data_IF_553069389638
#
_entry.id   IF_553069389638
#
_cell.length_a   1.000
_cell.length_b   1.000
_cell.length_c   1.000
_cell.angle_alpha   90.00
_cell.angle_beta   90.00
_cell.angle_gamma   90.00
#
_symmetry.space_group_name_H-M   'P 1'
#
loop_
_entity.id
_entity.type
_entity.pdbx_description
1 polymer ?
#
# COMPACT_ATOMS: atom_id res chain seq x y z
N UNK A 1 -33.18 36.77 11.56
CA UNK A 1 -32.33 36.70 12.76
C UNK A 1 -31.18 35.73 12.86
N UNK A 2 -30.08 36.47 13.22
CA UNK A 2 -28.85 35.29 13.39
C UNK A 2 -28.88 34.03 14.71
N UNK A 3 -29.04 32.70 14.30
CA UNK A 3 -28.87 32.12 15.33
C UNK A 3 -27.89 32.37 16.44
N UNK A 4 -27.90 32.01 17.44
CA UNK A 4 -27.13 32.35 18.48
C UNK A 4 -26.20 31.05 18.34
N UNK A 5 -25.02 31.15 18.02
CA UNK A 5 -23.90 30.29 18.28
C UNK A 5 -23.64 29.40 19.17
N UNK A 6 -24.00 28.36 19.79
CA UNK A 6 -24.08 27.37 20.94
C UNK A 6 -22.52 27.67 21.36
N UNK A 7 -22.37 28.14 22.59
CA UNK A 7 -21.35 28.90 23.02
C UNK A 7 -20.59 28.29 24.45
N UNK A 8 -19.76 26.81 23.91
CA UNK A 8 -19.32 25.87 25.19
C UNK A 8 -18.41 27.03 25.62
N UNK A 9 -18.34 26.81 26.89
CA UNK A 9 -17.15 27.95 27.65
C UNK A 9 -16.21 26.60 28.64
N UNK A 10 -15.14 26.38 28.35
CA UNK A 10 -14.15 25.99 29.21
C UNK A 10 -13.45 26.45 30.41
N UNK A 11 -14.25 26.06 31.66
CA UNK A 11 -14.28 26.12 32.84
C UNK A 11 -12.99 25.50 34.12
N UNK A 12 -12.85 26.20 34.99
CA UNK A 12 -12.59 25.48 36.12
C UNK A 12 -12.65 25.86 37.67
N UNK A 13 -12.80 24.58 38.32
CA UNK A 13 -13.34 25.19 40.08
C UNK A 13 -12.20 24.34 40.62
N UNK A 14 -11.55 25.69 41.54
CA UNK A 14 -10.19 25.20 42.61
C UNK A 14 -10.87 23.64 43.59
N UNK A 15 -9.90 23.05 43.78
CA UNK A 15 -10.28 21.76 44.53
C UNK A 15 -8.58 21.71 45.88
N UNK A 16 -8.80 20.73 46.60
CA UNK A 16 -7.91 20.79 47.83
C UNK A 16 -6.97 20.35 47.23
N UNK A 17 -5.42 21.62 47.65
CA UNK A 17 -4.24 21.16 47.31
C UNK A 17 -3.86 22.22 46.23
N UNK A 18 -4.25 23.19 45.92
CA UNK A 18 -4.28 24.46 45.10
C UNK A 18 -4.21 23.84 43.35
N UNK A 19 -5.10 22.54 43.40
CA UNK A 19 -5.39 22.02 41.69
C UNK A 19 -6.62 22.32 41.27
N UNK A 20 -6.48 22.39 40.30
CA UNK A 20 -7.97 23.28 39.34
C UNK A 20 -7.90 22.09 38.71
N UNK A 21 -9.47 21.16 38.89
CA UNK A 21 -10.56 21.02 38.17
C UNK A 21 -11.47 21.31 37.00
N UNK A 22 -11.20 20.79 35.98
CA UNK A 22 -11.85 21.39 34.52
C UNK A 22 -12.76 20.80 33.87
N UNK A 23 -14.09 21.98 33.67
CA UNK A 23 -15.47 21.16 33.38
C UNK A 23 -15.47 22.33 31.99
N UNK A 24 -16.46 21.49 31.41
CA UNK A 24 -17.47 22.57 30.32
C UNK A 24 -19.12 23.23 31.02
N UNK A 25 -18.94 23.98 30.64
CA UNK A 25 -20.34 25.28 31.21
C UNK A 25 -20.99 25.30 29.93
N UNK A 26 -22.04 25.06 29.50
CA UNK A 26 -23.06 25.32 27.91
C UNK A 26 -24.17 24.70 28.18
N UNK A 27 -25.31 25.29 27.38
CA UNK A 27 -26.45 24.93 27.23
C UNK A 27 -26.86 24.02 26.22
N UNK A 28 -27.98 23.23 26.81
CA UNK A 28 -28.35 22.07 25.67
C UNK A 28 -29.82 21.92 26.26
N UNK A 29 -30.66 21.99 24.67
CA UNK A 29 -32.15 21.51 24.83
C UNK A 29 -33.05 22.68 26.12
N UNK A 30 -32.42 24.38 26.19
CA UNK A 30 -32.76 24.97 27.44
C UNK A 30 -32.22 24.84 28.68
N UNK A 31 -31.59 23.79 29.15
CA UNK A 31 -31.29 23.42 30.58
C UNK A 31 -29.78 23.50 30.39
N UNK A 32 -29.10 24.02 31.62
CA UNK A 32 -27.53 24.54 31.79
C UNK A 32 -27.03 23.32 32.21
N UNK A 33 -25.98 22.45 31.31
CA UNK A 33 -24.92 21.88 32.09
C UNK A 33 -23.80 21.96 32.08
N UNK A 34 -23.33 21.49 33.40
CA UNK A 34 -21.90 21.27 33.36
C UNK A 34 -21.45 19.73 33.50
N UNK A 35 -20.52 20.04 32.40
CA UNK A 35 -19.65 18.21 32.80
C UNK A 35 -18.40 18.67 32.99
N UNK A 36 -18.00 17.56 34.37
CA UNK A 36 -16.71 17.78 34.63
C UNK A 36 -15.77 16.81 33.56
N UNK A 37 -14.33 17.10 33.05
CA UNK A 37 -13.79 16.69 32.60
C UNK A 37 -12.81 15.46 33.13
N UNK A 38 -12.80 15.27 34.03
CA UNK A 38 -11.80 14.43 35.10
C UNK A 38 -10.44 15.20 35.00
N UNK A 39 -10.33 15.95 34.27
CA UNK A 39 -9.05 17.10 34.36
C UNK A 39 -8.09 17.38 35.53
N UNK A 40 -7.06 17.33 35.76
CA UNK A 40 -6.61 18.61 36.74
C UNK A 40 -5.50 19.07 36.29
N UNK A 41 -5.72 20.53 36.28
CA UNK A 41 -4.43 21.10 36.34
C UNK A 41 -3.84 21.16 37.91
N UNK A 42 -2.28 20.69 38.05
CA UNK A 42 -1.37 20.96 39.01
C UNK A 42 -0.86 22.63 39.61
N UNK A 43 -0.65 22.77 40.45
CA UNK A 43 0.13 24.24 40.71
C UNK A 43 0.95 24.21 40.10
N UNK A 44 1.31 25.43 39.31
CA UNK A 44 2.68 26.00 38.65
C UNK A 44 3.66 25.95 39.76
N UNK A 45 4.01 25.78 40.22
CA UNK A 45 5.42 25.48 41.51
C UNK A 45 6.93 24.94 39.90
N UNK A 46 6.91 24.58 39.23
CA UNK A 46 7.78 23.74 38.46
C UNK A 46 7.66 23.63 37.04
N UNK A 47 8.97 23.60 36.60
CA UNK A 47 8.58 23.77 34.95
C UNK A 47 7.88 22.72 34.01
N UNK A 48 8.01 21.18 35.05
CA UNK A 48 7.61 20.12 34.70
C UNK A 48 5.93 20.28 35.09
N UNK A 49 5.35 21.20 36.08
CA UNK A 49 4.02 21.48 36.27
C UNK A 49 3.71 22.31 34.93
N UNK A 50 4.15 23.30 34.62
CA UNK A 50 3.78 23.46 33.69
C UNK A 50 3.47 23.12 31.95
N UNK A 51 4.26 21.86 32.08
CA UNK A 51 4.25 21.27 31.17
C UNK A 51 3.54 20.14 30.84
N UNK A 52 2.67 19.45 32.12
CA UNK A 52 1.86 18.71 32.03
C UNK A 52 0.51 18.91 32.17
N UNK A 53 0.64 20.51 32.47
CA UNK A 53 -0.55 21.65 32.96
C UNK A 53 -1.00 21.80 30.77
N UNK A 54 0.34 21.94 30.44
CA UNK A 54 -0.17 22.06 29.09
C UNK A 54 -0.58 20.98 28.26
N UNK A 55 -0.28 19.87 28.23
CA UNK A 55 -0.77 18.66 27.80
C UNK A 55 -2.22 18.37 27.91
N UNK A 56 -2.84 18.67 29.42
CA UNK A 56 -3.87 18.87 29.56
C UNK A 56 -5.06 19.67 29.06
N UNK A 57 -4.24 20.96 28.99
CA UNK A 57 -5.09 21.75 28.29
C UNK A 57 -5.60 21.36 27.24
N UNK A 58 -4.23 20.79 26.58
CA UNK A 58 -4.66 20.95 25.06
C UNK A 58 -5.85 19.28 24.92
N UNK A 59 -6.02 18.43 25.88
CA UNK A 59 -6.69 17.24 25.86
C UNK A 59 -7.96 17.93 26.09
N UNK A 60 -8.75 19.22 27.35
CA UNK A 60 -9.56 19.54 27.42
C UNK A 60 -9.63 20.76 26.37
N UNK A 61 -9.39 21.20 25.61
CA UNK A 61 -9.75 22.09 24.21
C UNK A 61 -10.33 20.87 23.31
N UNK A 62 -9.32 19.76 22.95
CA UNK A 62 -9.88 18.44 22.57
C UNK A 62 -11.39 17.76 22.82
N UNK A 63 -11.71 17.75 23.85
CA UNK A 63 -13.15 17.46 24.58
C UNK A 63 -13.95 18.55 24.02
N UNK A 64 -13.18 19.77 24.66
CA UNK A 64 -14.46 21.02 23.84
C UNK A 64 -14.76 20.80 22.41
N UNK A 65 -14.02 21.17 21.67
CA UNK A 65 -14.29 20.85 19.95
C UNK A 65 -15.24 19.67 19.70
N UNK A 66 -15.03 18.74 20.20
CA UNK A 66 -15.91 17.29 20.22
C UNK A 66 -17.00 17.96 20.33
N UNK A 67 -17.53 18.23 21.83
CA UNK A 67 -19.27 19.01 22.62
C UNK A 67 -19.70 19.58 21.57
N UNK A 68 -18.58 20.60 20.64
CA UNK A 68 -19.10 21.56 19.98
C UNK A 68 -19.84 21.14 19.10
N UNK A 69 -18.92 19.93 18.21
CA UNK A 69 -19.42 19.40 16.78
C UNK A 69 -20.96 18.69 17.10
N UNK A 70 -21.00 17.96 18.17
CA UNK A 70 -22.07 17.33 18.77
C UNK A 70 -23.57 17.87 18.90
N UNK A 71 -22.58 18.85 19.63
CA UNK A 71 -24.19 20.01 19.97
C UNK A 71 -24.52 21.07 18.62
N UNK A 72 -23.87 21.00 17.73
CA UNK A 72 -24.37 21.69 16.35
C UNK A 72 -24.66 20.46 15.24
N UNK A 73 -24.04 19.48 15.64
CA UNK A 73 -25.03 18.04 15.07
C UNK A 73 -25.82 18.18 15.44
N UNK A 74 -26.61 17.89 16.88
CA UNK A 74 -27.95 18.12 17.26
C UNK A 74 -28.77 19.20 17.15
N UNK A 75 -28.00 20.38 17.13
CA UNK A 75 -28.99 21.82 16.88
C UNK A 75 -29.27 21.94 14.93
N UNK A 76 -28.45 21.14 14.21
CA UNK A 76 -28.91 20.62 13.26
C UNK A 76 -29.72 19.35 12.72
N UNK A 77 -30.39 18.29 13.60
CA UNK A 77 -31.32 18.10 13.57
C UNK A 77 -32.80 18.41 13.71
N UNK A 78 -32.77 19.42 13.70
CA UNK A 78 -33.86 20.31 13.72
C UNK A 78 -34.34 21.04 12.18
N UNK A 79 -34.44 19.63 11.56
CA UNK A 79 -35.49 19.40 10.07
C UNK A 79 -34.69 20.40 9.28
N UNK A 80 -33.74 19.94 8.61
CA UNK A 80 -34.02 19.39 7.04
C UNK A 80 -34.05 18.03 6.70
N UNK A 81 -35.26 17.49 6.62
CA UNK A 81 -35.37 15.86 5.93
C UNK A 81 -34.53 16.57 4.54
N UNK A 82 -33.46 16.64 4.28
CA UNK A 82 -32.92 15.72 3.28
C UNK A 82 -32.80 14.77 2.96
N UNK A 83 -34.17 13.98 2.79
CA UNK A 83 -34.14 12.78 2.55
C UNK A 83 -32.55 12.55 0.87
N UNK A 84 -31.71 11.43 1.79
CA UNK A 84 -30.26 11.19 1.17
C UNK A 84 -31.16 10.19 0.26
N UNK A 85 -30.87 10.33 -1.12
CA UNK A 85 -31.08 9.75 -2.10
C UNK A 85 -30.54 8.38 -2.42
N UNK A 86 -31.52 7.53 -1.48
CA UNK A 86 -31.21 6.38 -1.45
C UNK A 86 -30.64 5.29 -3.35
N UNK A 87 -29.62 5.23 -2.62
CA UNK A 87 -29.05 4.37 -4.22
C UNK A 87 -28.10 3.02 -4.65
N UNK A 88 -28.41 2.28 -5.31
CA UNK A 88 -28.07 1.03 -5.28
C UNK A 88 -26.73 1.02 -4.84
N UNK A 89 -26.51 0.13 -3.91
CA UNK A 89 -24.64 0.13 -3.71
C UNK A 89 -23.88 -0.72 -4.83
N UNK A 90 -24.16 -1.33 -5.82
CA UNK A 90 -24.22 -1.37 -6.54
C UNK A 90 -23.07 -0.53 -8.04
N UNK A 91 -24.12 0.78 -7.74
CA UNK A 91 -24.04 2.13 -8.36
C UNK A 91 -22.87 3.13 -8.04
N UNK A 92 -22.67 3.03 -6.53
CA UNK A 92 -21.81 3.76 -5.54
C UNK A 92 -20.38 2.84 -5.97
N UNK A 93 -20.39 1.38 -6.10
CA UNK A 93 -18.99 0.76 -6.28
C UNK A 93 -18.74 1.23 -7.96
N UNK A 94 -19.76 1.44 -9.02
CA UNK A 94 -19.15 1.33 -9.95
C UNK A 94 -18.90 3.13 -10.19
N UNK A 95 -19.79 3.61 -9.28
CA UNK A 95 -18.77 5.18 -9.67
C UNK A 95 -17.57 5.26 -9.27
N UNK A 96 -17.37 4.35 -8.18
CA UNK A 96 -15.53 4.15 -7.58
C UNK A 96 -14.90 3.68 -8.59
N UNK A 97 -15.23 2.56 -9.08
CA UNK A 97 -14.53 1.71 -9.93
C UNK A 97 -14.18 3.42 -11.24
N UNK A 98 -14.96 3.53 -11.66
CA UNK A 98 -15.10 4.71 -13.22
C UNK A 98 -14.10 5.64 -12.52
N UNK A 99 -14.50 6.03 -11.02
CA UNK A 99 -13.56 7.34 -10.87
C UNK A 99 -12.12 6.80 -10.97
N UNK A 100 -11.17 5.78 -10.26
CA UNK A 100 -10.03 5.21 -10.08
C UNK A 100 -9.31 4.96 -11.63
N UNK A 101 -10.34 4.12 -12.39
CA UNK A 101 -9.94 4.45 -13.54
C UNK A 101 -9.29 5.52 -14.34
N UNK A 102 -10.61 6.55 -14.25
CA UNK A 102 -10.14 7.93 -14.79
C UNK A 102 -8.95 8.21 -14.10
N UNK A 103 -8.68 7.97 -13.21
CA UNK A 103 -6.88 8.17 -12.83
C UNK A 103 -5.72 7.47 -13.42
N UNK A 104 -6.30 6.78 -14.44
CA UNK A 104 -5.08 5.68 -14.87
C UNK A 104 -4.58 4.60 -14.25
N UNK A 105 -5.33 4.46 -12.91
CA UNK A 105 -4.89 3.57 -12.22
C UNK A 105 -6.16 2.32 -12.56
N UNK A 106 -5.72 1.58 -13.33
CA UNK A 106 -5.96 0.33 -13.85
C UNK A 106 -6.11 -1.15 -13.17
N UNK A 107 -4.86 -1.23 -12.32
CA UNK A 107 -5.02 -2.22 -10.72
C UNK A 107 -5.42 -2.12 -10.11
N UNK A 108 -5.96 -0.84 -9.67
CA UNK A 108 -6.84 -0.76 -8.27
C UNK A 108 -7.91 -0.93 -9.00
N UNK A 109 -8.73 -0.64 -9.93
CA UNK A 109 -10.26 -0.37 -10.42
C UNK A 109 -10.22 -2.17 -10.93
N UNK A 110 -9.38 -2.63 -11.30
CA UNK A 110 -9.68 -4.40 -11.75
C UNK A 110 -10.37 -5.17 -10.23
N UNK A 111 -9.37 -4.45 -8.93
CA UNK A 111 -9.29 -5.08 -8.00
C UNK A 111 -10.60 -4.53 -7.19
N UNK A 112 -11.16 -3.55 -7.32
CA UNK A 112 -12.43 -2.93 -7.74
C UNK A 112 -13.92 -3.73 -7.78
N UNK A 113 -13.22 -4.28 -9.31
CA UNK A 113 -14.52 -5.63 -9.65
C UNK A 113 -14.25 -6.31 -9.22
N UNK A 114 -13.30 -6.89 -8.66
CA UNK A 114 -13.00 -8.62 -8.04
C UNK A 114 -14.10 -8.66 -6.47
N UNK A 115 -13.70 -6.89 -6.16
CA UNK A 115 -13.95 -6.54 -4.42
C UNK A 115 -15.99 -6.28 -5.06
N UNK A 116 -15.96 -5.71 -5.88
CA UNK A 116 -17.64 -6.29 -6.56
C UNK A 116 -18.11 -7.15 -6.45
N UNK A 117 -17.74 -8.13 -7.23
CA UNK A 117 -18.15 -9.65 -7.30
C UNK A 117 -18.78 -10.24 -5.67
N UNK A 118 -17.79 -10.12 -5.01
CA UNK A 118 -17.74 -10.41 -3.58
C UNK A 118 -18.60 -10.28 -2.81
N UNK A 119 -18.80 -8.53 -3.28
CA UNK A 119 -19.99 -8.29 -2.46
C UNK A 119 -21.11 -8.45 -2.77
N UNK A 120 -21.62 -8.92 -3.96
CA UNK A 120 -22.64 -9.21 -4.87
C UNK A 120 -22.92 -10.73 -4.34
N UNK A 121 -21.64 -11.71 -4.33
CA UNK A 121 -21.79 -12.98 -3.76
C UNK A 121 -22.35 -12.99 -2.41
N UNK A 122 -22.31 -11.89 -1.26
CA UNK A 122 -22.86 -11.73 -0.17
C UNK A 122 -24.51 -11.69 0.19
N UNK A 123 -25.08 -10.68 -0.33
CA UNK A 123 -26.21 -10.55 -0.04
C UNK A 123 -27.20 -10.26 -1.73
N UNK A 124 -26.42 -10.47 -2.61
CA UNK A 124 -27.23 -9.78 -3.89
C UNK A 124 -26.95 -8.27 -4.43
N UNK A 125 -27.44 -8.47 -5.77
CA UNK A 125 -27.03 -6.59 -6.64
C UNK A 125 -27.81 -5.93 -6.29
N UNK A 126 -29.05 -6.08 -5.11
CA UNK A 126 -30.14 -5.29 -4.85
C UNK A 126 -30.05 -4.75 -3.91
N UNK A 127 -29.02 -4.51 -3.35
CA UNK A 127 -28.34 -3.68 -2.38
C UNK A 127 -28.60 -2.71 -2.31
N UNK A 128 -29.64 -1.81 -0.85
CA UNK A 128 -29.38 -0.31 -1.44
C UNK A 128 -28.44 0.43 -0.29
N UNK A 129 -27.58 1.46 -0.56
CA UNK A 129 -26.80 2.19 0.75
C UNK A 129 -27.78 2.71 1.84
N UNK A 130 -28.99 2.57 1.75
CA UNK A 130 -29.48 2.66 3.08
C UNK A 130 -29.52 1.32 4.05
N UNK A 131 -29.42 0.35 3.21
CA UNK A 131 -29.25 -0.72 3.82
C UNK A 131 -27.85 -1.64 4.23
N UNK A 132 -26.66 -0.78 3.93
CA UNK A 132 -25.61 -0.94 4.57
C UNK A 132 -24.88 0.11 5.86
N UNK A 133 -25.11 -1.20 6.74
CA UNK A 133 -24.75 -0.67 7.79
C UNK A 133 -23.83 -1.30 8.66
N UNK A 134 -23.26 -0.85 10.10
CA UNK A 134 -22.01 -1.81 10.84
C UNK A 134 -22.62 -3.21 10.31
N UNK A 135 -23.86 -3.88 10.83
CA UNK A 135 -24.41 -5.06 10.59
C UNK A 135 -23.60 -5.89 9.47
N UNK A 136 -23.88 -5.34 8.42
CA UNK A 136 -23.81 -5.59 6.93
C UNK A 136 -22.66 -5.62 6.65
N UNK A 137 -21.50 -4.52 6.74
CA UNK A 137 -20.06 -4.02 7.07
C UNK A 137 -19.32 -5.28 7.80
N UNK A 138 -19.71 -5.65 8.99
CA UNK A 138 -19.56 -6.73 9.76
C UNK A 138 -19.79 -8.17 9.78
N UNK A 139 -20.74 -8.64 9.04
CA UNK A 139 -21.16 -9.77 8.07
C UNK A 139 -19.94 -9.95 6.86
N UNK A 140 -20.15 -9.19 6.59
CA UNK A 140 -19.59 -9.16 4.84
C UNK A 140 -17.93 -9.09 4.86
N UNK A 141 -17.30 -9.42 6.00
CA UNK A 141 -16.04 -9.41 6.89
C UNK A 141 -15.64 -10.59 7.14
N UNK A 142 -16.95 -11.12 7.69
CA UNK A 142 -16.75 -13.06 8.31
C UNK A 142 -17.07 -13.61 6.69
N UNK A 143 -17.90 -13.34 5.92
CA UNK A 143 -17.97 -13.60 4.89
C UNK A 143 -17.01 -13.63 3.95
N UNK A 144 -16.00 -12.60 3.74
CA UNK A 144 -14.86 -12.55 3.00
C UNK A 144 -13.29 -13.51 3.54
N UNK A 145 -13.82 -13.75 4.81
CA UNK A 145 -12.95 -14.91 5.82
C UNK A 145 -13.02 -16.12 5.57
N UNK A 146 -13.96 -16.77 5.64
CA UNK A 146 -15.02 -17.82 6.38
C UNK A 146 -15.73 -18.49 4.68
N UNK A 147 -16.84 -17.59 4.53
CA UNK A 147 -17.02 -18.24 3.20
C UNK A 147 -17.13 -18.00 1.57
N UNK A 148 -16.23 -16.83 1.55
CA UNK A 148 -15.82 -16.14 0.05
C UNK A 148 -15.07 -17.28 -0.82
N UNK A 149 -15.31 -17.93 -2.09
CA UNK A 149 -14.72 -18.63 -2.33
C UNK A 149 -14.82 -17.88 -4.03
N UNK A 150 -13.33 -17.47 -4.39
CA UNK A 150 -13.18 -17.01 -5.96
C UNK A 150 -12.81 -18.13 -7.20
N UNK A 151 -13.34 -17.49 -8.07
CA UNK A 151 -12.78 -18.38 -9.19
C UNK A 151 -11.61 -19.42 -9.04
N UNK A 152 -10.74 -18.94 -8.51
CA UNK A 152 -9.46 -19.52 -7.90
C UNK A 152 -9.14 -20.16 -7.13
N UNK A 153 -10.74 -20.45 -6.30
CA UNK A 153 -10.63 -20.74 -4.56
C UNK A 153 -10.54 -19.85 -4.15
N UNK A 154 -10.21 -20.55 -2.86
CA UNK A 154 -10.29 -19.94 -1.12
C UNK A 154 -9.48 -18.58 -1.46
N UNK A 155 -9.89 -18.13 -0.89
CA UNK A 155 -9.26 -15.76 -1.00
C UNK A 155 -8.44 -16.23 -0.09
N UNK A 156 -7.28 -15.27 -0.33
CA UNK A 156 -6.02 -15.32 0.73
C UNK A 156 -6.72 -14.00 1.24
N UNK A 157 -5.99 -13.92 2.72
CA UNK A 157 -6.32 -12.77 3.97
C UNK A 157 -5.56 -11.26 3.40
N UNK A 158 -4.51 -11.40 2.58
CA UNK A 158 -4.05 -10.16 1.97
C UNK A 158 -5.41 -9.85 1.17
N UNK A 159 -5.90 -10.60 0.06
CA UNK A 159 -6.75 -9.99 -1.04
C UNK A 159 -8.45 -9.63 -0.30
N UNK A 160 -8.65 -10.23 0.78
CA UNK A 160 -10.28 -9.98 1.56
C UNK A 160 -9.75 -8.55 2.01
N UNK A 161 -8.68 -8.64 2.75
CA UNK A 161 -8.27 -6.66 3.30
C UNK A 161 -7.99 -6.18 2.33
N UNK A 162 -7.56 -5.69 1.34
CA UNK A 162 -7.58 -5.10 0.07
C UNK A 162 -9.18 -4.89 -0.21
N UNK A 163 -9.86 -5.92 -0.42
CA UNK A 163 -11.22 -5.43 -0.69
C UNK A 163 -12.18 -4.75 0.29
N UNK A 164 -11.81 -5.29 1.64
CA UNK A 164 -12.59 -4.04 2.83
C UNK A 164 -11.94 -2.76 2.27
N UNK A 165 -10.94 -2.62 1.88
CA UNK A 165 -10.10 -1.13 2.10
C UNK A 165 -10.52 -0.31 0.83
N UNK A 166 -10.93 -1.46 -0.21
CA UNK A 166 -11.68 -0.89 -1.46
C UNK A 166 -13.47 -0.86 -1.27
N UNK A 167 -13.96 -1.38 -0.96
CA UNK A 167 -15.14 -1.45 -0.05
C UNK A 167 -15.69 -0.21 0.92
N UNK A 168 -14.96 0.39 1.38
CA UNK A 168 -14.42 1.40 2.65
C UNK A 168 -14.46 2.70 1.59
N UNK A 169 -13.14 2.61 0.55
CA UNK A 169 -13.10 3.52 -0.01
C UNK A 169 -14.05 4.24 -1.14
N UNK A 170 -15.29 3.26 -1.59
CA UNK A 170 -16.14 3.29 -2.35
C UNK A 170 -17.22 3.75 -1.13
N UNK A 171 -17.49 3.36 -0.12
CA UNK A 171 -18.32 4.30 1.11
C UNK A 171 -17.82 5.57 1.21
N UNK A 172 -16.64 5.67 1.31
CA UNK A 172 -16.04 7.13 1.31
C UNK A 172 -17.06 8.21 -0.01
N UNK A 173 -15.94 7.78 -0.75
CA UNK A 173 -17.06 8.41 -1.82
C UNK A 173 -18.28 8.55 -1.75
N UNK A 174 -18.83 7.53 -1.25
CA UNK A 174 -20.49 7.75 -1.68
C UNK A 174 -21.23 8.67 -0.19
N UNK A 175 -20.13 8.80 0.78
CA UNK A 175 -20.33 10.08 1.92
C UNK A 175 -20.07 11.46 1.43
N UNK A 176 -18.81 11.86 0.34
CA UNK A 176 -18.55 12.93 0.13
C UNK A 176 -19.65 13.15 -1.16
N UNK A 177 -20.32 12.71 -1.59
CA UNK A 177 -21.43 12.44 -2.82
C UNK A 177 -23.04 13.06 -2.12
N UNK A 178 -22.84 12.64 -0.89
CA UNK A 178 -24.05 13.01 -0.10
C UNK A 178 -25.29 11.71 -0.16
N UNK A 179 -24.42 11.02 -0.44
CA UNK A 179 -25.56 9.33 -0.79
C UNK A 179 -25.42 8.72 1.22
N UNK A 180 -24.41 9.00 1.74
CA UNK A 180 -24.71 8.47 3.02
C UNK A 180 -24.26 9.37 3.98
N UNK A 181 -24.96 9.27 5.54
CA UNK A 181 -23.67 10.66 6.49
C UNK A 181 -22.64 10.24 6.91
N UNK A 182 -21.91 8.97 7.05
CA UNK A 182 -20.78 8.05 7.22
C UNK A 182 -20.88 6.87 6.70
N UNK A 183 -19.32 6.57 6.83
CA UNK A 183 -18.78 5.08 6.99
C UNK A 183 -18.88 4.63 7.78
N UNK A 184 -20.23 3.33 7.47
CA UNK A 184 -20.53 2.43 8.61
C UNK A 184 -19.07 1.39 8.94
N UNK A 185 -18.26 1.22 7.73
CA UNK A 185 -17.22 0.41 8.36
C UNK A 185 -15.87 0.89 9.18
N UNK A 186 -16.26 2.53 9.71
CA UNK A 186 -15.59 2.76 10.18
C UNK A 186 -15.52 2.15 11.43
N UNK A 187 -16.80 1.39 11.88
CA UNK A 187 -17.11 0.85 13.15
C UNK A 187 -17.22 -0.49 13.64
N UNK A 188 -16.19 -0.83 12.17
CA UNK A 188 -16.23 -2.43 12.58
C UNK A 188 -14.93 -3.13 12.75
N UNK A 189 -14.42 -4.00 13.58
CA UNK A 189 -13.58 -4.52 13.80
C UNK A 189 -12.99 -5.28 12.57
N UNK A 190 -11.94 -4.95 12.30
CA UNK A 190 -11.43 -5.70 10.78
C UNK A 190 -9.89 -5.96 11.52
N UNK A 191 -9.42 -5.62 12.16
CA UNK A 191 -7.61 -5.88 11.98
C UNK A 191 -7.58 -7.71 13.15
N UNK A 192 -8.22 -7.89 13.54
CA UNK A 192 -8.43 -8.99 14.57
C UNK A 192 -8.93 -10.12 13.56
N UNK A 193 -9.40 -10.12 12.25
CA UNK A 193 -10.21 -10.85 11.64
C UNK A 193 -9.67 -10.87 10.27
N UNK A 194 -9.06 -9.86 9.86
CA UNK A 194 -7.99 -9.89 8.89
C UNK A 194 -7.06 -9.30 8.48
N UNK A 195 -6.06 -10.41 8.60
CA UNK A 195 -4.44 -10.34 8.99
C UNK A 195 -4.21 -9.86 7.36
N UNK A 196 -3.19 -8.77 7.24
CA UNK A 196 -2.20 -8.92 6.04
C UNK A 196 -1.34 -10.24 6.23
N UNK A 197 -0.79 -11.27 6.10
CA UNK A 197 -0.16 -11.99 5.69
C UNK A 197 1.16 -11.25 4.60
N UNK A 198 2.43 -11.49 5.29
CA UNK A 198 3.36 -10.63 4.86
C UNK A 198 4.37 -12.42 4.37
N UNK A 199 4.12 -12.93 2.98
CA UNK A 199 4.78 -13.78 3.11
C UNK A 199 6.37 -13.43 2.51
N UNK A 200 7.42 -14.18 2.84
CA UNK A 200 8.77 -14.48 2.48
C UNK A 200 9.04 -13.87 1.25
N UNK A 201 9.66 -12.80 0.68
CA UNK A 201 10.22 -12.61 -0.51
C UNK A 201 11.31 -13.67 -1.15
N UNK A 202 10.19 -14.38 -2.05
CA UNK A 202 11.39 -15.15 -2.77
C UNK A 202 12.13 -14.81 -3.56
N UNK A 203 13.82 -15.62 -3.54
CA UNK A 203 14.30 -14.69 -4.80
C UNK A 203 14.95 -16.26 -5.12
N UNK A 204 16.11 -15.76 -6.46
CA UNK A 204 17.23 -17.38 -6.70
C UNK A 204 18.16 -17.33 -6.46
N UNK A 205 18.83 -18.01 -5.75
CA UNK A 205 20.15 -18.23 -5.64
C UNK A 205 21.00 -18.43 -6.39
N UNK A 206 22.57 -17.86 -6.30
CA UNK A 206 23.41 -17.86 -7.23
C UNK A 206 23.51 -19.20 -8.04
N UNK A 207 23.29 -20.08 -7.50
CA UNK A 207 23.86 -21.79 -8.62
C UNK A 207 22.19 -21.44 -9.37
N UNK A 208 20.96 -21.25 -9.21
CA UNK A 208 20.21 -21.19 -9.69
C UNK A 208 19.81 -20.23 -10.90
N UNK A 209 20.43 -18.72 -10.87
CA UNK A 209 20.85 -17.44 -11.55
C UNK A 209 22.05 -18.35 -12.80
N UNK A 210 23.35 -19.29 -12.32
CA UNK A 210 23.93 -19.60 -13.45
C UNK A 210 22.59 -20.95 -13.91
N UNK A 211 22.31 -21.50 -13.67
CA UNK A 211 21.68 -22.41 -14.45
C UNK A 211 20.46 -22.11 -15.15
N UNK A 212 19.65 -21.37 -15.22
CA UNK A 212 18.94 -20.10 -16.09
C UNK A 212 19.79 -19.16 -17.20
N UNK A 213 20.82 -18.90 -16.57
CA UNK A 213 22.04 -18.18 -17.42
C UNK A 213 22.57 -19.45 -18.90
N UNK A 214 22.57 -20.33 -17.87
CA UNK A 214 23.08 -22.03 -19.12
C UNK A 214 21.70 -22.52 -19.77
N UNK A 215 20.95 -22.47 -19.62
CA UNK A 215 19.61 -23.23 -19.56
C UNK A 215 19.13 -22.40 -21.25
N UNK A 216 18.75 -22.80 -22.14
CA UNK A 216 18.59 -22.46 -23.59
C UNK A 216 17.11 -21.81 -23.13
N UNK A 217 16.59 -20.44 -23.24
CA UNK A 217 15.50 -20.27 -23.60
C UNK A 217 14.52 -21.08 -24.33
N UNK A 218 13.17 -21.73 -23.89
CA UNK A 218 12.59 -22.40 -24.86
C UNK A 218 11.86 -21.95 -25.86
N UNK A 219 11.77 -20.61 -26.07
CA UNK A 219 11.55 -19.83 -27.54
C UNK A 219 12.46 -19.25 -27.73
N UNK A 220 13.41 -19.82 -28.93
CA UNK A 220 14.69 -19.34 -29.80
C UNK A 220 14.14 -18.14 -30.31
N UNK A 221 12.86 -18.19 -31.33
CA UNK A 221 12.30 -16.79 -31.75
C UNK A 221 12.02 -15.64 -31.19
N UNK A 222 12.46 -15.76 -29.57
CA UNK A 222 12.14 -14.44 -29.14
C UNK A 222 13.54 -14.12 -27.55
N UNK A 223 14.71 -14.64 -28.43
CA UNK A 223 15.76 -14.65 -27.63
C UNK A 223 15.81 -13.20 -26.40
N UNK A 224 15.43 -11.73 -26.85
CA UNK A 224 15.33 -10.87 -25.93
C UNK A 224 14.11 -10.96 -24.40
N UNK A 225 13.52 -12.29 -24.59
CA UNK A 225 12.70 -12.23 -23.22
C UNK A 225 13.76 -12.81 -22.22
N UNK A 226 14.97 -13.77 -22.84
CA UNK A 226 16.04 -13.95 -21.59
C UNK A 226 17.00 -13.01 -21.15
N UNK A 227 17.36 -12.12 -22.24
CA UNK A 227 18.06 -10.81 -22.42
C UNK A 227 17.46 -9.61 -21.47
N UNK A 228 16.15 -9.42 -21.32
CA UNK A 228 15.67 -8.43 -20.82
C UNK A 228 14.91 -9.34 -19.08
N UNK A 229 14.65 -10.53 -18.58
CA UNK A 229 14.69 -10.82 -17.50
C UNK A 229 16.02 -10.84 -16.80
N UNK A 230 17.30 -11.33 -17.47
CA UNK A 230 19.03 -11.36 -16.44
C UNK A 230 18.79 -10.06 -16.43
N UNK A 231 19.04 -9.39 -17.61
CA UNK A 231 19.28 -7.93 -17.53
C UNK A 231 18.52 -7.26 -15.97
N UNK A 232 17.25 -8.00 -16.02
CA UNK A 232 16.34 -7.17 -14.29
C UNK A 232 17.20 -8.00 -13.25
N UNK A 233 17.51 -9.07 -13.36
CA UNK A 233 18.72 -9.76 -12.34
C UNK A 233 19.62 -8.63 -11.59
N UNK A 234 20.07 -8.43 -12.46
CA UNK A 234 21.70 -7.81 -12.62
C UNK A 234 21.34 -6.52 -12.01
N UNK A 235 20.23 -5.56 -12.87
CA UNK A 235 20.04 -4.36 -12.63
C UNK A 235 18.29 -4.08 -11.05
N UNK A 236 17.74 -4.76 -11.25
CA UNK A 236 16.47 -4.67 -10.33
C UNK A 236 15.47 -4.02 -10.70
N UNK A 237 15.57 -3.81 -11.88
CA UNK A 237 14.19 -2.87 -12.98
C UNK A 237 13.27 -3.83 -12.93
N UNK A 238 11.88 -3.44 -13.07
CA UNK A 238 10.81 -4.03 -12.95
C UNK A 238 10.05 -4.17 -14.86
N UNK A 239 9.72 -5.32 -14.80
CA UNK A 239 8.55 -5.01 -16.39
C UNK A 239 8.53 -3.90 -16.87
N UNK A 240 8.07 -2.66 -16.31
CA UNK A 240 7.51 -1.83 -16.33
C UNK A 240 8.96 -0.76 -16.81
N UNK A 241 9.87 -0.72 -16.27
CA UNK A 241 10.89 0.08 -16.90
C UNK A 241 11.76 -0.71 -17.81
N UNK A 242 11.73 -1.84 -18.18
CA UNK A 242 12.59 -3.21 -18.70
C UNK A 242 11.96 -3.00 -20.24
N UNK A 243 10.46 -2.94 -20.58
CA UNK A 243 9.80 -3.03 -21.50
C UNK A 243 9.81 -1.52 -22.44
N UNK A 244 9.64 -0.61 -21.37
CA UNK A 244 10.18 1.35 -21.73
C UNK A 244 11.84 1.56 -21.65
N UNK A 245 12.54 0.83 -21.82
CA UNK A 245 14.08 1.12 -21.23
C UNK A 245 14.64 1.00 -22.83
N UNK A 246 14.87 2.90 -22.80
CA UNK A 246 15.75 3.09 -24.05
C UNK A 246 17.10 3.55 -24.01
N UNK A 247 17.75 3.22 -25.14
CA UNK A 247 19.53 3.80 -25.31
C UNK A 247 19.72 4.66 -24.76
N UNK A 248 18.85 5.72 -24.79
CA UNK A 248 19.29 7.41 -24.43
C UNK A 248 19.12 7.18 -22.81
N UNK A 249 18.69 5.90 -22.08
CA UNK A 249 19.00 5.83 -20.70
C UNK A 249 19.91 5.14 -20.37
N UNK A 250 20.96 4.94 -20.91
CA UNK A 250 22.43 4.51 -20.19
C UNK A 250 22.97 6.20 -20.31
N UNK A 251 23.94 5.88 -19.32
CA UNK A 251 24.59 7.47 -19.02
C UNK A 251 25.94 6.86 -18.85
N UNK A 252 27.14 7.52 -19.54
CA UNK A 252 28.20 7.13 -19.05
C UNK A 252 28.78 7.82 -17.99
N UNK A 253 29.17 7.91 -17.08
CA UNK A 253 29.53 8.81 -16.26
C UNK A 253 31.42 9.18 -16.42
N UNK A 254 31.91 9.94 -16.04
CA UNK A 254 33.07 10.50 -16.10
C UNK A 254 34.42 9.73 -15.71
N UNK A 255 34.23 9.12 -14.99
CA UNK A 255 34.80 7.71 -14.95
C UNK A 255 35.16 6.66 -15.81
N UNK A 256 34.27 6.92 -17.30
CA UNK A 256 33.74 5.55 -17.75
C UNK A 256 32.61 4.42 -17.28
N UNK A 257 32.23 4.64 -16.28
CA UNK A 257 31.09 3.65 -16.34
C UNK A 257 29.99 4.00 -16.50
N UNK A 258 29.15 2.57 -16.96
CA UNK A 258 27.67 2.79 -17.72
C UNK A 258 27.13 2.58 -16.18
N UNK A 259 25.93 3.71 -16.46
CA UNK A 259 24.86 3.41 -15.40
C UNK A 259 23.05 3.68 -16.39
N UNK A 260 22.23 2.99 -15.56
CA UNK A 260 20.93 3.35 -16.17
C UNK A 260 19.81 3.48 -15.58
N UNK A 261 19.57 4.74 -16.02
CA UNK A 261 18.47 5.90 -15.59
C UNK A 261 17.40 5.41 -15.47
N UNK A 262 16.52 4.69 -14.48
CA UNK A 262 14.95 3.82 -13.81
C UNK A 262 14.28 5.54 -14.19
N UNK A 263 13.41 5.66 -14.81
CA UNK A 263 12.33 6.85 -15.06
C UNK A 263 11.69 6.78 -13.97
N UNK A 264 10.88 5.23 -13.58
CA UNK A 264 9.83 5.39 -12.86
C UNK A 264 10.17 5.43 -11.35
N UNK A 265 11.27 5.39 -10.64
CA UNK A 265 12.17 5.94 -9.52
C UNK A 265 13.06 7.00 -9.53
N UNK A 266 13.45 7.51 -10.64
CA UNK A 266 14.18 9.03 -11.02
C UNK A 266 15.48 8.50 -10.09
N UNK A 267 16.18 7.53 -10.36
CA UNK A 267 17.15 6.79 -9.92
C UNK A 267 18.30 6.53 -11.03
N UNK A 268 19.66 6.13 -10.51
CA UNK A 268 20.43 5.85 -11.33
C UNK A 268 21.20 4.46 -10.92
N UNK A 269 21.33 3.86 -12.00
CA UNK A 269 21.75 2.05 -10.85
C UNK A 269 22.40 1.83 -12.02
N UNK A 270 23.90 1.84 -11.66
CA UNK A 270 25.24 1.06 -12.28
C UNK A 270 25.18 0.41 -13.06
N UNK A 271 25.90 -0.50 -13.81
CA UNK A 271 25.71 -1.93 -14.55
C UNK A 271 27.35 -2.03 -14.50
N UNK A 272 26.73 -3.33 -13.86
CA UNK A 272 28.01 -4.20 -13.75
C UNK A 272 28.44 -5.51 -14.96
N UNK A 273 29.58 -5.63 -14.62
CA UNK A 273 30.09 -6.54 -16.15
C UNK A 273 29.03 -7.51 -16.26
N UNK A 274 28.46 -8.57 -15.95
CA UNK A 274 27.09 -9.45 -15.35
C UNK A 274 25.82 -8.54 -16.44
N UNK A 275 25.64 -7.41 -15.96
CA UNK A 275 24.28 -6.89 -16.66
C UNK A 275 24.39 -6.19 -18.15
N UNK A 276 26.05 -5.88 -18.32
CA UNK A 276 26.36 -5.18 -19.50
C UNK A 276 25.97 -6.70 -20.38
N UNK A 277 26.68 -8.13 -19.98
CA UNK A 277 26.40 -9.00 -21.00
C UNK A 277 25.12 -9.06 -21.37
N UNK A 278 24.23 -9.22 -20.90
CA UNK A 278 22.65 -9.27 -21.49
C UNK A 278 22.40 -7.47 -22.18
N UNK A 279 22.57 -6.37 -22.50
CA UNK A 279 22.46 -5.66 -23.52
C UNK A 279 22.69 -5.99 -24.69
N UNK A 280 21.33 -6.01 -25.64
CA UNK A 280 21.62 -6.85 -27.19
C UNK A 280 22.54 -5.92 -28.08
N UNK A 281 23.28 -6.53 -28.76
CA UNK A 281 23.92 -6.02 -29.69
C UNK A 281 23.71 -4.98 -30.61
N UNK A 282 23.94 -4.10 -31.16
CA UNK A 282 23.23 -3.11 -31.92
C UNK A 282 24.09 -2.15 -32.76
N UNK A 283 23.88 -2.01 -33.81
CA UNK A 283 24.53 -0.59 -34.62
C UNK A 283 23.85 0.30 -34.40
N UNK A 284 22.63 0.21 -33.84
CA UNK A 284 21.72 1.36 -33.91
C UNK A 284 21.09 1.35 -32.60
N UNK A 285 21.88 2.49 -31.58
CA UNK A 285 21.27 3.00 -30.21
C UNK A 285 20.28 3.90 -30.54
N UNK A 286 19.30 3.99 -31.04
CA UNK A 286 18.16 4.71 -31.12
C UNK A 286 16.90 4.07 -30.49
N UNK A 287 15.81 4.18 -29.70
CA UNK A 287 14.38 3.46 -29.36
C UNK A 287 14.71 2.84 -28.06
N UNK A 288 14.23 2.04 -28.25
CA UNK A 288 13.72 0.44 -27.07
C UNK A 288 15.41 -0.18 -27.33
N UNK A 289 15.92 -0.62 -25.60
CA UNK A 289 16.68 -1.69 -25.62
C UNK A 289 16.16 -2.82 -26.07
N UNK A 290 15.41 -3.15 -25.16
CA UNK A 290 14.71 -4.60 -25.65
C UNK A 290 13.90 -4.71 -26.60
N UNK A 291 14.12 -4.19 -28.31
CA UNK A 291 12.80 -4.35 -29.44
C UNK A 291 12.41 -5.85 -29.27
N UNK A 292 11.43 -5.41 -29.85
CA UNK A 292 9.80 -6.68 -29.70
C UNK A 292 10.01 -7.76 -28.61
N UNK A 293 10.09 -7.32 -27.47
CA UNK A 293 9.26 -7.99 -26.16
C UNK A 293 7.83 -8.34 -26.65
N UNK A 294 7.53 -9.37 -26.47
CA UNK A 294 5.77 -9.65 -26.97
C UNK A 294 5.15 -9.27 -25.48
N UNK A 295 3.85 -9.51 -25.72
CA UNK A 295 3.10 -8.50 -24.68
C UNK A 295 3.30 -9.37 -23.02
N UNK A 296 3.32 -8.53 -21.89
CA UNK A 296 3.08 -9.07 -20.48
C UNK A 296 2.76 -10.33 -19.91
N UNK A 297 1.86 -11.07 -20.36
CA UNK A 297 1.27 -12.55 -20.79
C UNK A 297 2.25 -13.81 -21.19
N UNK A 298 2.23 -13.17 -22.48
CA UNK A 298 3.28 -13.89 -23.48
C UNK A 298 4.90 -13.96 -22.50
N UNK A 299 5.28 -12.97 -22.41
CA UNK A 299 6.68 -12.62 -21.62
C UNK A 299 6.42 -14.35 -20.12
N UNK A 300 5.11 -13.59 -19.66
CA UNK A 300 5.22 -14.39 -18.32
C UNK A 300 4.59 -16.17 -18.53
N UNK A 301 3.93 -16.65 -20.01
CA UNK A 301 4.03 -18.01 -20.29
C UNK A 301 5.57 -18.43 -21.06
N UNK A 302 6.13 -17.66 -21.42
CA UNK A 302 7.60 -18.35 -21.74
C UNK A 302 8.91 -18.13 -20.65
N UNK A 303 8.83 -17.25 -19.82
CA UNK A 303 9.13 -17.69 -18.16
C UNK A 303 8.93 -18.65 -17.55
N UNK A 304 7.73 -18.97 -17.56
CA UNK A 304 7.20 -20.36 -17.03
C UNK A 304 7.86 -21.75 -17.69
N UNK A 305 7.60 -21.49 -19.19
CA UNK A 305 8.22 -22.80 -19.73
C UNK A 305 10.02 -23.22 -19.12
N UNK A 306 10.52 -21.72 -19.60
CA UNK A 306 12.40 -21.68 -19.08
C UNK A 306 12.34 -22.18 -17.71
N UNK A 307 11.95 -21.63 -16.82
CA UNK A 307 11.46 -22.55 -15.67
C UNK A 307 11.61 -23.66 -15.30
N UNK A 308 10.50 -24.34 -16.15
CA UNK A 308 10.43 -25.89 -16.08
C UNK A 308 11.90 -26.47 -16.36
N UNK A 309 11.75 -25.91 -17.82
CA UNK A 309 13.28 -26.39 -18.60
C UNK A 309 14.64 -26.41 -17.70
N UNK A 310 14.15 -25.66 -17.07
CA UNK A 310 15.57 -24.94 -15.91
C UNK A 310 15.35 -26.18 -14.80
N UNK A 311 14.64 -26.68 -14.26
CA UNK A 311 14.25 -27.28 -13.30
C UNK A 311 13.89 -26.39 -11.88
N UNK A 312 13.42 -24.98 -12.35
CA UNK A 312 13.25 -24.18 -10.81
C UNK A 312 11.90 -24.17 -10.43
N UNK A 313 12.15 -24.29 -9.07
CA UNK A 313 10.49 -24.42 -8.52
C UNK A 313 9.91 -23.08 -8.53
N UNK A 314 10.87 -22.01 -8.05
CA UNK A 314 10.26 -20.49 -8.24
C UNK A 314 9.52 -20.10 -9.29
N UNK A 315 8.46 -19.44 -9.15
CA UNK A 315 7.72 -19.16 -10.13
C UNK A 315 8.53 -17.42 -10.70
N UNK A 316 9.08 -18.02 -11.83
CA UNK A 316 9.87 -16.55 -12.78
C UNK A 316 9.31 -15.63 -13.00
N UNK A 317 9.36 -14.65 -12.98
CA UNK A 317 8.71 -13.14 -12.97
C UNK A 317 9.81 -12.22 -13.05
N UNK A 318 8.73 -11.16 -13.27
CA UNK A 318 10.18 -9.55 -13.05
C UNK A 318 10.18 -9.33 -11.75
N UNK A 319 9.22 -9.80 -10.56
CA UNK A 319 9.43 -9.31 -9.00
C UNK A 319 10.19 -10.39 -8.75
N UNK A 320 10.53 -11.43 -8.92
CA UNK A 320 11.31 -12.59 -8.69
C UNK A 320 12.87 -11.88 -9.02
N UNK A 321 13.38 -11.59 -10.28
CA UNK A 321 14.20 -11.05 -10.83
C UNK A 321 14.58 -9.55 -9.84
N UNK A 322 13.80 -9.02 -9.66
CA UNK A 322 14.21 -7.73 -8.87
C UNK A 322 14.56 -8.17 -7.45
N UNK A 323 13.68 -9.33 -6.47
CA UNK A 323 13.95 -9.93 -4.87
C UNK A 323 15.53 -10.63 -5.23
N UNK A 324 15.81 -10.88 -6.37
CA UNK A 324 17.18 -11.53 -6.57
C UNK A 324 18.45 -10.86 -6.87
N UNK A 325 18.06 -9.64 -7.38
CA UNK A 325 18.78 -8.67 -7.39
C UNK A 325 18.86 -8.12 -5.99
N UNK A 326 17.76 -7.29 -5.52
CA UNK A 326 17.99 -7.29 -3.62
C UNK A 326 18.88 -8.60 -2.97
N UNK A 327 18.44 -10.06 -3.28
CA UNK A 327 19.13 -11.07 -2.83
C UNK A 327 21.00 -10.88 -3.27
N UNK A 328 21.07 -10.52 -3.93
CA UNK A 328 22.68 -10.19 -4.26
C UNK A 328 23.41 -9.69 -3.98
N UNK A 329 22.38 -7.88 -3.36
CA UNK A 329 23.50 -6.95 -3.20
C UNK A 329 23.22 -7.26 -1.78
N UNK A 330 22.21 -7.61 -1.12
CA UNK A 330 22.44 -7.69 0.12
C UNK A 330 23.34 -8.35 0.43
N UNK A 331 23.53 -9.45 -0.15
CA UNK A 331 24.98 -10.70 0.30
C UNK A 331 26.25 -10.18 0.18
N UNK A 332 26.18 -9.39 -0.98
CA UNK A 332 27.48 -8.35 -0.85
C UNK A 332 27.67 -7.86 0.28
N UNK A 333 27.58 -7.46 2.13
CA UNK A 333 27.26 -7.11 2.87
C UNK A 333 26.78 -5.46 2.35
N UNK A 334 26.58 -5.14 1.36
CA UNK A 334 26.21 -3.88 1.00
C UNK A 334 25.41 -2.68 2.69
N UNK A 335 25.40 -1.78 2.60
CA UNK A 335 24.56 -0.55 3.50
C UNK A 335 23.74 -0.47 3.50
N UNK A 336 22.39 -0.53 4.03
CA UNK A 336 21.00 -0.58 4.21
C UNK A 336 20.68 0.60 3.19
N UNK A 337 21.66 1.48 2.94
CA UNK A 337 21.86 3.05 2.43
C UNK A 337 21.81 2.83 0.87
N UNK A 338 22.67 1.97 0.81
CA UNK A 338 23.36 1.88 -0.76
C UNK A 338 22.49 0.97 -1.16
N UNK A 339 21.69 0.37 -0.71
CA UNK A 339 20.96 -1.20 -1.03
C UNK A 339 19.54 -0.16 -0.86
N UNK A 340 19.01 0.82 -0.44
CA UNK A 340 17.92 1.34 -0.54
C UNK A 340 17.72 2.72 -1.77
N UNK A 341 19.19 2.78 -1.88
CA UNK A 341 19.34 3.56 -3.32
C UNK A 341 19.27 3.25 -4.27
N UNK A 342 20.29 1.68 -4.84
CA UNK A 342 20.46 0.88 -5.99
C UNK A 342 18.65 0.31 -6.09
N UNK A 343 18.13 0.39 -4.89
CA UNK A 343 16.82 -0.17 -5.37
C UNK A 343 15.71 0.81 -5.16
N UNK A 344 15.69 2.32 -5.30
CA UNK A 344 14.96 3.22 -4.88
C UNK A 344 13.40 3.03 -4.50
N UNK A 345 13.92 2.67 -3.26
CA UNK A 345 13.28 2.25 -2.17
C UNK A 345 13.61 2.98 -0.59
N UNK A 346 12.49 2.92 0.21
CA UNK A 346 12.16 3.40 1.62
C UNK A 346 12.75 2.62 2.00
N UNK A 347 13.41 3.32 3.45
CA UNK A 347 14.48 2.15 4.63
C UNK A 347 12.72 1.15 5.24
N UNK A 348 11.81 1.61 5.87
CA UNK A 348 10.76 0.50 5.91
C UNK A 348 10.08 -0.02 5.17
N UNK A 349 10.59 -0.25 3.43
CA UNK A 349 10.19 -1.09 2.56
C UNK A 349 11.64 -2.14 2.42
N UNK A 350 12.88 -1.50 2.83
CA UNK A 350 13.87 -2.56 2.86
C UNK A 350 13.98 -3.48 4.05
N UNK A 351 13.17 -3.38 4.97
CA UNK A 351 12.71 -4.26 6.23
C UNK A 351 12.33 -5.59 5.81
N UNK A 352 11.57 -5.37 4.67
CA UNK A 352 10.75 -6.73 3.89
C UNK A 352 12.01 -7.54 3.23
N UNK A 353 12.97 -6.88 3.00
CA UNK A 353 14.39 -8.09 2.30
C UNK A 353 15.49 -7.64 2.63
N UNK A 354 15.36 -7.14 4.07
CA UNK A 354 16.82 -7.33 4.98
C UNK A 354 16.71 -9.22 5.22
N UNK A 355 15.50 -9.39 6.01
CA UNK A 355 15.29 -10.90 6.47
C UNK A 355 15.42 -12.07 5.42
N UNK A 356 15.74 -11.54 3.97
CA UNK A 356 16.30 -12.95 3.15
C UNK A 356 17.74 -13.30 3.37
N UNK A 357 18.58 -12.02 4.14
CA UNK A 357 19.86 -12.50 4.33
C UNK A 357 20.12 -12.92 5.58
N UNK A 358 19.03 -12.18 6.78
CA UNK A 358 18.97 -13.17 8.09
C UNK A 358 19.04 -15.00 8.32
N UNK A 359 18.45 -15.05 6.98
CA UNK A 359 18.57 -16.53 7.28
C UNK A 359 19.06 -17.57 5.98
N UNK A 360 19.38 -16.58 5.49
CA UNK A 360 20.58 -17.49 4.21
C UNK A 360 21.97 -16.61 4.58
N UNK A 361 22.72 -16.57 5.49
CA UNK A 361 24.42 -15.80 5.42
C UNK A 361 24.62 -16.74 4.29
N UNK A 362 24.99 -15.65 3.63
CA UNK A 362 25.95 -16.00 2.12
C UNK A 362 27.16 -16.67 2.82
N UNK A 363 27.60 -18.00 2.52
CA UNK A 363 28.87 -18.28 3.13
C UNK A 363 30.16 -17.00 1.98
N UNK A 364 31.51 -16.84 2.38
CA UNK A 364 32.44 -16.20 2.24
C UNK A 364 32.75 -16.28 0.36
N UNK A 365 32.74 -18.05 0.38
CA UNK A 365 32.79 -18.47 -0.57
C UNK A 365 30.84 -18.17 -1.64
N UNK A 366 30.10 -17.69 -1.24
CA UNK A 366 29.01 -17.42 -2.07
C UNK A 366 28.86 -15.77 -2.52
N UNK A 367 29.71 -15.16 -1.64
CA UNK A 367 29.89 -13.69 -1.54
C UNK A 367 30.82 -13.51 -2.47
N UNK A 368 32.00 -14.20 -3.07
CA UNK A 368 33.05 -14.40 -3.68
C UNK A 368 32.34 -14.47 -5.56
N UNK A 369 31.77 -15.11 -5.69
CA UNK A 369 30.72 -15.97 -6.25
C UNK A 369 29.78 -15.25 -6.97
N UNK A 370 29.13 -14.46 -6.25
CA UNK A 370 28.27 -13.62 -6.60
C UNK A 370 28.72 -12.05 -7.06
N UNK A 371 30.31 -11.97 -6.77
CA UNK A 371 31.07 -10.63 -7.77
C UNK A 371 31.80 -11.60 -8.85
N UNK A 372 31.33 -12.20 -9.45
CA UNK A 372 32.22 -13.46 -10.41
C UNK A 372 31.26 -14.47 -10.85
N UNK A 373 30.25 -13.96 -11.61
CA UNK A 373 29.44 -14.45 -12.12
C UNK A 373 29.95 -14.08 -13.87
N UNK A 374 30.89 -14.45 -13.94
CA UNK A 374 31.86 -14.27 -15.41
C UNK A 374 31.39 -15.76 -16.26
#
# INVERSE_FOLDING_TARGET
MNPPKARISLKYKEICGGRKSLYLDYYSNGKRIRESLRLYLLPETSRKAKGENKAVMQKAMEIQHRRMDELTASEKEVEIETSLPDVPLAKAIKEYHTFILGRGDKSTAGNIMGMSRAVTAYRGEDVMLSDVDVSYCDGLVDFLRYDYHSVHGKMKMTTARSYIYLFSGALNMAVEKGYISRNPLFFVKIHDRITRERPQKQFLSVEEVRLLMETQCPVISRPQVKQAYLFSIFTGLIAYDIVNLKWKDLKTSPDGKLSVWCSSRKIFIPLSSNALRWLPDTTNHRGLIFKGLPKDTEINNILKLWQRKAGIEKRLNFSLARNTFAFLILSTGAEVATFCSLMGISSKTAKSYLVMVDRQPASMDEKLKCLQLD
#
